data_IF_700252125156
#
_entry.id   IF_700252125156
#
_cell.length_a   1.000
_cell.length_b   1.000
_cell.length_c   1.000
_cell.angle_alpha   90.00
_cell.angle_beta   90.00
_cell.angle_gamma   90.00
#
_symmetry.space_group_name_H-M   'P 1'
#
loop_
_entity.id
_entity.type
_entity.pdbx_description
1 polymer ?
#
# COMPACT_ATOMS: atom_id res chain seq x y z
N UNK A 1 36.36 19.98 -17.91
CA UNK A 1 34.91 19.26 -18.75
C UNK A 1 34.59 18.19 -18.70
N UNK A 2 35.63 17.46 -20.02
CA UNK A 2 35.63 16.36 -20.25
C UNK A 2 35.01 15.25 -19.09
N UNK A 3 35.65 15.22 -17.65
CA UNK A 3 35.44 14.40 -16.50
C UNK A 3 33.45 14.65 -16.31
N UNK A 4 33.08 15.79 -16.39
CA UNK A 4 31.29 16.12 -16.29
C UNK A 4 31.15 15.57 -17.28
N UNK A 5 31.18 15.29 -18.88
CA UNK A 5 30.44 14.46 -19.51
C UNK A 5 30.44 13.45 -19.67
N UNK A 6 31.79 12.65 -19.13
CA UNK A 6 31.79 11.26 -18.88
C UNK A 6 30.77 10.99 -17.28
N UNK A 7 30.63 11.48 -16.34
CA UNK A 7 29.73 11.17 -15.53
C UNK A 7 28.86 11.24 -15.79
N UNK A 8 28.07 12.10 -16.36
CA UNK A 8 26.75 12.31 -17.12
C UNK A 8 26.54 11.13 -18.30
N UNK A 9 27.34 10.54 -19.08
CA UNK A 9 27.32 9.65 -20.11
C UNK A 9 27.16 8.46 -18.93
N UNK A 10 27.82 8.15 -17.92
CA UNK A 10 27.78 6.44 -16.71
C UNK A 10 26.40 6.78 -16.44
N UNK A 11 25.71 8.30 -15.98
CA UNK A 11 24.47 8.44 -14.74
C UNK A 11 23.09 7.73 -16.13
N UNK A 12 24.05 8.90 -17.55
CA UNK A 12 22.95 7.88 -18.27
C UNK A 12 22.25 6.50 -18.57
N UNK A 13 23.55 6.13 -18.76
CA UNK A 13 23.69 4.22 -18.49
C UNK A 13 23.24 3.47 -17.25
N UNK A 14 23.34 4.01 -16.04
CA UNK A 14 22.40 3.99 -14.69
C UNK A 14 20.80 3.74 -14.80
N UNK A 15 20.44 5.18 -15.78
CA UNK A 15 18.94 5.20 -15.73
C UNK A 15 18.81 4.87 -16.57
N UNK A 16 19.13 3.86 -17.61
CA UNK A 16 18.67 3.08 -18.54
C UNK A 16 18.21 2.21 -18.21
N UNK A 17 19.51 1.13 -17.42
CA UNK A 17 19.68 0.08 -16.62
C UNK A 17 18.13 -0.06 -15.29
N UNK A 18 18.20 1.35 -14.63
CA UNK A 18 16.93 1.42 -13.98
C UNK A 18 15.80 0.60 -14.68
N UNK A 19 15.59 0.50 -15.76
CA UNK A 19 14.19 0.38 -16.11
C UNK A 19 13.93 -1.41 -16.86
N UNK A 20 15.33 -2.21 -16.82
CA UNK A 20 15.10 -3.38 -16.76
C UNK A 20 14.99 -4.15 -16.00
N UNK A 21 15.29 -5.25 -16.21
CA UNK A 21 15.10 -6.44 -15.60
C UNK A 21 16.95 -6.71 -14.66
N UNK A 22 17.57 -5.94 -14.97
CA UNK A 22 19.35 -5.92 -14.54
C UNK A 22 19.28 -5.36 -12.86
N UNK A 23 18.29 -4.83 -12.54
CA UNK A 23 18.36 -4.30 -11.24
C UNK A 23 17.89 -5.21 -10.43
N UNK A 24 17.59 -6.59 -10.51
CA UNK A 24 17.54 -7.39 -9.62
C UNK A 24 18.67 -8.00 -8.74
N UNK A 25 19.48 -7.73 -9.96
CA UNK A 25 21.32 -8.25 -9.13
C UNK A 25 21.82 -7.19 -8.18
N UNK A 26 20.77 -5.90 -8.40
CA UNK A 26 21.80 -5.00 -7.01
C UNK A 26 21.56 -4.77 -6.06
N UNK A 27 22.15 -4.61 -5.23
CA UNK A 27 22.68 -4.64 -3.73
C UNK A 27 22.61 -3.15 -2.99
N UNK A 28 22.20 -2.99 -1.92
CA UNK A 28 22.39 -1.99 -1.04
C UNK A 28 23.25 -0.83 -1.27
N UNK A 29 24.12 -1.45 -2.07
CA UNK A 29 25.98 -0.53 -1.74
C UNK A 29 25.20 -0.04 -3.22
N UNK A 30 25.32 -0.23 -4.33
CA UNK A 30 25.02 -0.48 -5.55
C UNK A 30 23.69 0.91 -5.66
N UNK A 31 22.07 1.02 -5.00
CA UNK A 31 21.30 1.88 -4.97
C UNK A 31 22.30 3.10 -3.86
N UNK A 32 23.09 3.18 -3.03
CA UNK A 32 23.68 4.36 -2.68
C UNK A 32 24.50 5.05 -3.81
N UNK A 33 25.05 4.01 -4.35
CA UNK A 33 25.92 4.62 -5.21
C UNK A 33 25.35 5.42 -6.13
N UNK A 34 24.15 4.81 -6.67
CA UNK A 34 23.99 5.48 -8.03
C UNK A 34 22.78 7.03 -7.58
N UNK A 35 22.46 6.67 -5.96
CA UNK A 35 22.06 7.82 -5.53
C UNK A 35 22.81 9.11 -5.60
N UNK A 36 24.04 8.43 -5.00
CA UNK A 36 25.24 9.90 -4.91
C UNK A 36 25.23 10.10 -5.83
N UNK A 37 25.21 9.45 -7.25
CA UNK A 37 25.52 9.96 -8.66
C UNK A 37 24.29 10.99 -9.20
N UNK A 38 23.58 10.59 -8.90
CA UNK A 38 21.94 11.71 -8.81
C UNK A 38 21.96 12.80 -8.40
N UNK A 39 22.91 12.78 -6.66
CA UNK A 39 23.10 14.16 -6.40
C UNK A 39 23.96 14.86 -6.39
N UNK A 40 24.93 14.40 -6.50
CA UNK A 40 26.24 15.11 -7.84
C UNK A 40 25.68 15.25 -8.90
N UNK A 41 25.08 15.17 -9.76
CA UNK A 41 24.08 15.73 -10.75
C UNK A 41 23.43 17.14 -10.71
N UNK A 42 22.72 16.67 -9.49
CA UNK A 42 21.58 18.09 -8.90
C UNK A 42 22.37 19.01 -8.78
N UNK A 43 23.79 18.86 -7.82
CA UNK A 43 25.05 19.35 -7.38
C UNK A 43 25.36 20.41 -8.65
N UNK A 44 26.20 19.72 -9.62
CA UNK A 44 26.62 20.42 -11.03
C UNK A 44 25.42 21.13 -11.76
N UNK A 45 24.27 20.93 -11.53
CA UNK A 45 23.27 21.62 -12.27
C UNK A 45 22.56 23.33 -11.43
N UNK A 46 22.93 22.83 -10.05
CA UNK A 46 22.96 24.15 -8.69
C UNK A 46 24.07 25.02 -9.21
N UNK A 47 25.24 24.34 -9.43
CA UNK A 47 26.65 25.51 -9.28
C UNK A 47 26.17 25.69 -10.32
N UNK A 48 26.64 25.39 -11.41
CA UNK A 48 27.13 25.37 -13.06
C UNK A 48 25.64 26.17 -14.15
N UNK A 49 24.45 26.18 -13.53
CA UNK A 49 22.97 27.17 -13.83
C UNK A 49 23.47 28.01 -14.56
N UNK A 50 24.21 28.64 -13.97
CA UNK A 50 24.32 30.06 -14.73
C UNK A 50 25.90 30.52 -15.71
N UNK A 51 26.21 29.14 -15.91
CA UNK A 51 27.27 29.07 -16.80
C UNK A 51 27.25 28.53 -17.78
N UNK A 52 26.93 29.69 -19.04
CA UNK A 52 26.58 29.12 -20.27
C UNK A 52 27.26 28.51 -20.96
N UNK A 53 28.10 28.37 -21.02
CA UNK A 53 29.25 27.45 -21.58
C UNK A 53 29.29 25.89 -21.06
N UNK A 54 29.16 25.98 -19.66
CA UNK A 54 28.85 24.94 -19.14
C UNK A 54 27.58 23.77 -19.93
N UNK A 55 26.48 25.01 -19.56
CA UNK A 55 25.20 24.17 -19.87
C UNK A 55 25.06 24.25 -20.87
N UNK A 56 25.50 24.78 -22.28
CA UNK A 56 25.56 24.52 -23.59
C UNK A 56 26.14 23.19 -23.89
N UNK A 57 27.35 23.13 -23.56
CA UNK A 57 28.26 21.84 -23.42
C UNK A 57 27.34 20.51 -23.00
N UNK A 58 26.89 20.54 -21.80
CA UNK A 58 25.87 19.41 -21.26
C UNK A 58 24.82 19.05 -21.88
N UNK A 59 23.82 20.10 -22.49
CA UNK A 59 23.18 20.08 -23.12
C UNK A 59 23.23 19.29 -24.74
N UNK A 60 24.09 20.12 -25.40
CA UNK A 60 24.65 19.63 -26.76
C UNK A 60 25.03 17.21 -26.18
N UNK A 61 25.51 17.30 -25.07
CA UNK A 61 25.99 15.82 -24.98
C UNK A 61 24.48 14.97 -24.69
N UNK A 62 24.02 15.75 -23.92
CA UNK A 62 22.17 15.23 -23.87
C UNK A 62 21.68 14.96 -25.03
N UNK A 63 21.56 15.80 -25.80
CA UNK A 63 20.81 16.05 -27.12
C UNK A 63 21.68 15.10 -28.48
N UNK A 64 22.90 14.67 -28.20
CA UNK A 64 23.93 14.09 -28.78
C UNK A 64 23.82 12.31 -28.75
N UNK A 65 23.71 11.83 -27.22
CA UNK A 65 23.00 10.92 -26.63
C UNK A 65 21.49 10.43 -26.82
N UNK A 66 20.57 11.55 -26.71
CA UNK A 66 18.87 11.03 -27.77
C UNK A 66 18.76 10.60 -28.94
N UNK A 67 19.96 11.32 -29.30
CA UNK A 67 19.56 10.52 -31.27
C UNK A 67 20.20 9.41 -31.63
N UNK A 68 21.12 8.73 -30.42
CA UNK A 68 21.91 7.60 -30.29
C UNK A 68 20.71 6.23 -29.88
N UNK A 69 19.72 6.97 -29.19
CA UNK A 69 18.94 5.96 -28.79
C UNK A 69 17.68 5.81 -29.59
N UNK A 70 17.23 6.72 -30.54
CA UNK A 70 15.63 6.72 -31.27
C UNK A 70 15.85 5.54 -32.50
N UNK A 71 17.19 4.48 -32.54
CA UNK A 71 17.48 3.58 -33.83
C UNK A 71 16.13 2.39 -33.36
N UNK A 72 15.44 2.15 -32.33
CA UNK A 72 15.19 1.58 -32.12
C UNK A 72 14.27 0.71 -31.10
N UNK A 73 14.04 2.03 -30.48
CA UNK A 73 12.64 1.53 -29.55
C UNK A 73 11.98 2.52 -29.57
N UNK A 74 10.20 2.59 -29.27
CA UNK A 74 9.54 3.71 -28.90
C UNK A 74 9.44 4.43 -27.65
N UNK A 75 10.17 4.81 -26.61
CA UNK A 75 10.67 4.80 -25.48
C UNK A 75 9.76 5.86 -25.23
N UNK A 76 8.48 5.81 -24.55
CA UNK A 76 7.42 7.17 -24.09
C UNK A 76 7.84 7.19 -22.41
N UNK A 77 9.58 7.10 -22.12
CA UNK A 77 9.14 7.63 -20.48
C UNK A 77 10.67 8.80 -20.76
N UNK A 78 10.38 10.30 -20.42
CA UNK A 78 11.82 10.59 -20.81
C UNK A 78 12.74 10.80 -20.19
N UNK A 79 13.93 10.82 -20.94
CA UNK A 79 14.99 10.62 -20.33
C UNK A 79 15.74 11.71 -19.93
N UNK A 80 17.42 11.93 -19.39
CA UNK A 80 17.52 13.21 -19.25
C UNK A 80 17.55 14.03 -20.59
N UNK A 81 16.60 14.45 -20.98
CA UNK A 81 16.41 15.49 -22.39
C UNK A 81 17.39 16.88 -22.24
N UNK A 82 17.07 17.37 -20.83
CA UNK A 82 18.00 18.69 -21.12
C UNK A 82 19.09 18.77 -19.92
N UNK A 83 19.24 20.16 -20.09
CA UNK A 83 19.98 20.35 -18.62
C UNK A 83 19.55 20.85 -17.41
N UNK A 84 17.72 21.11 -17.64
CA UNK A 84 17.00 21.37 -16.52
C UNK A 84 16.74 20.05 -15.56
N UNK A 85 16.85 19.17 -16.35
CA UNK A 85 16.31 17.52 -16.14
C UNK A 85 17.45 17.00 -15.34
N UNK A 86 18.47 17.46 -14.85
CA UNK A 86 19.70 16.90 -13.74
C UNK A 86 19.41 17.49 -12.76
N UNK A 87 18.19 18.68 -12.41
CA UNK A 87 17.82 19.59 -11.38
C UNK A 87 17.01 18.34 -10.40
N UNK A 88 16.49 17.03 -11.27
CA UNK A 88 15.67 16.28 -10.96
C UNK A 88 16.41 15.03 -10.74
N UNK A 89 17.66 14.52 -11.01
CA UNK A 89 18.43 13.27 -11.19
C UNK A 89 18.29 12.73 -10.20
N UNK A 90 17.81 12.86 -9.02
CA UNK A 90 17.84 12.04 -7.60
C UNK A 90 15.98 11.52 -8.06
N UNK A 91 15.16 12.38 -7.88
CA UNK A 91 13.79 12.09 -8.15
C UNK A 91 13.50 10.85 -9.46
N UNK A 92 14.00 11.65 -10.40
CA UNK A 92 13.38 10.67 -11.42
C UNK A 92 14.30 9.05 -11.73
N UNK A 93 15.49 9.34 -10.68
CA UNK A 93 16.17 7.65 -10.71
C UNK A 93 15.32 7.21 -9.68
N UNK A 94 14.95 7.65 -8.40
CA UNK A 94 13.94 6.95 -7.36
C UNK A 94 12.92 6.69 -8.06
N UNK A 95 12.32 7.47 -8.78
CA UNK A 95 10.46 7.08 -9.13
C UNK A 95 10.76 5.82 -10.32
N UNK A 96 11.98 5.07 -11.28
CA UNK A 96 12.42 4.51 -11.85
C UNK A 96 12.29 2.99 -11.04
N UNK A 97 13.25 3.43 -9.89
CA UNK A 97 13.35 2.05 -9.53
C UNK A 97 12.56 1.83 -8.39
N UNK A 98 11.40 2.34 -8.05
CA UNK A 98 10.29 2.37 -7.35
C UNK A 98 9.48 1.85 -7.98
N UNK A 99 9.10 1.99 -9.56
CA UNK A 99 8.51 1.54 -10.34
C UNK A 99 8.94 0.15 -10.96
N UNK A 100 10.06 -0.09 -11.04
CA UNK A 100 10.70 -1.20 -11.67
C UNK A 100 10.56 -2.41 -10.17
N UNK A 101 9.57 -3.18 -10.61
CA UNK A 101 9.13 -4.73 -9.70
C UNK A 101 10.42 -5.75 -10.25
N UNK A 102 11.32 -5.85 -10.70
CA UNK A 102 12.22 -6.73 -11.02
C UNK A 102 13.49 -5.69 -9.51
N UNK A 103 13.17 -5.19 -8.88
CA UNK A 103 14.07 -4.54 -7.95
C UNK A 103 14.04 -5.38 -6.21
N UNK A 104 14.98 -5.61 -6.11
CA UNK A 104 14.70 -6.98 -4.76
C UNK A 104 15.08 -5.73 -3.92
N UNK A 105 14.13 -6.71 -2.52
CA UNK A 105 13.53 -6.82 -0.98
C UNK A 105 14.67 -5.60 -0.18
N UNK A 106 15.52 -6.10 -0.13
CA UNK A 106 16.78 -5.56 0.23
C UNK A 106 17.47 -4.21 -0.58
N UNK A 107 17.34 -4.18 -1.80
CA UNK A 107 17.93 -2.89 -2.74
C UNK A 107 16.74 -1.66 -2.52
N UNK A 108 15.37 -2.27 -2.44
CA UNK A 108 14.16 -1.80 -2.10
C UNK A 108 14.10 -0.79 -0.95
N UNK A 109 14.35 -1.40 0.57
CA UNK A 109 14.46 -0.89 1.65
C UNK A 109 15.47 0.07 1.53
N UNK A 110 16.57 -0.19 1.10
CA UNK A 110 17.71 0.66 1.31
C UNK A 110 17.25 2.22 0.35
N UNK A 111 16.80 1.92 -0.43
CA UNK A 111 16.03 2.82 -1.50
C UNK A 111 15.30 3.92 -0.91
N UNK A 112 14.21 2.97 -0.04
CA UNK A 112 13.28 3.80 0.66
C UNK A 112 14.16 4.69 2.09
N UNK A 113 15.21 4.11 2.59
CA UNK A 113 15.71 4.93 3.52
C UNK A 113 16.76 5.73 3.29
N UNK A 114 17.31 5.73 1.68
CA UNK A 114 18.18 6.49 1.74
C UNK A 114 17.16 8.59 0.79
N UNK A 115 15.64 7.84 0.75
CA UNK A 115 14.81 8.50 0.51
C UNK A 115 14.34 9.50 1.73
N UNK A 116 14.62 8.62 2.66
CA UNK A 116 13.93 8.98 3.67
C UNK A 116 14.98 9.08 4.95
N UNK A 117 16.36 9.81 5.51
CA UNK A 117 16.82 10.04 6.27
C UNK A 117 16.04 9.94 7.69
N UNK A 118 16.24 9.01 8.66
CA UNK A 118 16.35 8.51 9.82
C UNK A 118 17.05 9.53 10.92
N UNK A 119 16.79 9.56 12.06
CA UNK A 119 16.28 10.37 12.97
C UNK A 119 17.26 11.30 13.55
N UNK A 120 17.43 12.37 13.96
CA UNK A 120 17.99 13.10 14.64
C UNK A 120 16.93 13.66 15.64
N UNK A 121 15.95 14.13 16.04
CA UNK A 121 14.57 14.60 16.95
C UNK A 121 13.42 13.91 16.77
N UNK A 122 12.64 13.44 17.60
CA UNK A 122 11.61 12.75 18.06
C UNK A 122 10.66 13.38 17.02
N UNK A 123 10.43 14.48 16.97
CA UNK A 123 8.86 15.15 16.05
C UNK A 123 9.54 15.08 14.02
N UNK A 124 10.64 15.04 14.19
CA UNK A 124 10.93 14.28 12.50
C UNK A 124 11.16 13.11 12.39
N UNK A 125 10.86 12.12 13.17
CA UNK A 125 10.68 10.71 12.73
C UNK A 125 9.14 10.52 12.08
N UNK A 126 8.11 11.32 12.94
CA UNK A 126 6.68 11.46 12.33
C UNK A 126 6.40 12.04 11.28
N UNK A 127 6.93 12.84 11.10
CA UNK A 127 7.05 13.51 9.77
C UNK A 127 7.84 12.83 8.75
N UNK A 128 8.69 12.33 8.79
CA UNK A 128 9.76 10.93 7.83
C UNK A 128 8.62 10.41 7.36
N UNK A 129 7.87 9.24 8.55
CA UNK A 129 6.90 8.65 8.09
C UNK A 129 5.71 9.02 7.56
N UNK A 130 5.16 9.87 8.04
CA UNK A 130 4.26 10.63 6.87
C UNK A 130 4.56 10.71 6.00
N UNK A 131 5.42 11.45 5.53
CA UNK A 131 6.24 11.87 3.93
C UNK A 131 6.08 11.03 3.53
N UNK A 132 7.11 9.82 3.88
CA UNK A 132 6.99 8.20 3.96
C UNK A 132 5.78 7.60 2.78
N UNK A 133 4.79 7.49 3.71
CA UNK A 133 3.75 7.04 3.29
C UNK A 133 2.47 8.03 2.17
N UNK A 134 2.69 9.04 2.94
CA UNK A 134 2.20 10.34 1.64
C UNK A 134 2.86 10.09 0.15
N UNK A 135 4.69 9.87 -0.09
CA UNK A 135 5.04 10.12 -1.25
C UNK A 135 4.44 8.80 -1.51
N UNK A 136 4.55 7.12 -1.12
CA UNK A 136 4.40 5.96 -1.35
C UNK A 136 3.08 6.09 -1.93
N UNK A 137 1.75 6.37 -1.37
CA UNK A 137 0.88 6.90 -1.59
C UNK A 137 0.42 7.80 -3.38
N UNK A 138 1.04 8.81 -3.17
CA UNK A 138 1.21 9.48 -4.21
C UNK A 138 1.94 8.88 -5.67
N UNK A 139 2.33 8.52 -5.64
CA UNK A 139 3.38 7.14 -6.18
C UNK A 139 2.68 6.01 -6.78
N UNK A 140 1.81 5.39 -5.85
CA UNK A 140 0.75 4.58 -6.40
C UNK A 140 -0.09 5.10 -6.91
N UNK A 141 -0.69 6.17 -6.74
CA UNK A 141 -1.53 6.82 -7.59
C UNK A 141 -1.14 7.32 -8.95
N UNK A 142 0.43 8.14 -9.12
CA UNK A 142 1.34 8.16 -10.33
C UNK A 142 1.04 7.00 -11.28
N UNK A 143 1.63 5.55 -10.33
CA UNK A 143 1.75 4.36 -11.64
C UNK A 143 0.35 3.80 -11.53
N UNK A 144 -0.67 3.85 -11.30
CA UNK A 144 -1.85 4.09 -11.39
C UNK A 144 -2.45 4.90 -12.60
N UNK A 145 -2.22 5.96 -13.09
CA UNK A 145 -2.59 6.44 -13.99
C UNK A 145 -1.27 6.45 -14.76
N UNK A 146 0.00 6.11 -14.62
CA UNK A 146 0.71 5.86 -15.87
C UNK A 146 -0.04 3.93 -16.70
N UNK A 147 -0.60 3.34 -16.06
CA UNK A 147 -1.25 2.03 -16.03
C UNK A 147 -2.58 2.12 -17.04
N UNK A 148 -3.45 3.10 -16.68
CA UNK A 148 -4.38 3.45 -17.14
C UNK A 148 -3.96 3.42 -19.00
N UNK A 149 -2.75 3.75 -19.34
CA UNK A 149 -2.48 4.06 -20.62
C UNK A 149 -2.08 2.35 -21.33
N UNK A 150 -1.87 1.31 -20.10
CA UNK A 150 -0.84 -0.03 -20.56
C UNK A 150 -2.02 -0.86 -20.48
N UNK A 151 -2.69 -1.82 -20.97
CA UNK A 151 -3.59 -2.84 -20.59
C UNK A 151 -2.43 -4.22 -20.20
N UNK A 152 -2.83 -4.37 -18.52
CA UNK A 152 -2.09 -5.62 -17.84
C UNK A 152 -3.11 -5.15 -16.57
N UNK A 153 -3.36 -6.53 -16.51
CA UNK A 153 -4.28 -7.02 -14.57
C UNK A 153 -3.71 -6.03 -14.04
N UNK A 154 -4.68 -6.25 -12.54
CA UNK A 154 -4.41 -5.26 -11.34
C UNK A 154 -3.72 -6.80 -10.77
N UNK A 155 -2.35 -6.34 -10.68
CA UNK A 155 -2.13 -7.34 -9.52
C UNK A 155 -2.98 -7.18 -7.89
N UNK A 156 -3.26 -8.03 -7.77
CA UNK A 156 -3.80 -8.39 -6.69
C UNK A 156 -3.43 -7.62 -5.64
N UNK A 157 -4.23 -7.19 -4.85
CA UNK A 157 -3.33 -5.91 -3.78
C UNK A 157 -2.44 -6.62 -2.50
N UNK A 158 -2.63 -8.16 -2.48
CA UNK A 158 -1.63 -8.66 -1.37
C UNK A 158 0.06 -8.80 -1.80
N UNK A 159 -0.22 -8.45 -3.45
CA UNK A 159 1.15 -8.89 -4.14
C UNK A 159 1.74 -7.16 -4.75
N UNK A 160 1.15 -6.19 -3.94
CA UNK A 160 2.21 -4.91 -4.12
C UNK A 160 3.45 -5.01 -3.45
N UNK A 161 4.36 -4.79 -3.76
CA UNK A 161 5.22 -4.55 -3.22
C UNK A 161 5.47 -3.56 -1.80
N UNK A 162 5.19 -2.29 -2.62
CA UNK A 162 5.00 -1.36 -1.95
C UNK A 162 3.80 -0.72 -0.69
N UNK A 163 2.91 -1.98 -0.54
CA UNK A 163 2.27 -2.09 0.10
C UNK A 163 2.56 -2.75 0.99
N UNK A 164 4.02 -3.55 1.04
CA UNK A 164 3.78 -4.27 1.75
C UNK A 164 4.87 -3.88 2.48
N UNK A 165 5.42 -3.12 1.44
CA UNK A 165 6.95 -2.00 2.80
C UNK A 165 6.16 -1.04 3.16
N UNK A 166 5.17 -0.65 3.14
CA UNK A 166 5.01 0.71 4.21
C UNK A 166 3.87 -0.42 5.31
N UNK A 167 3.54 -1.42 4.84
CA UNK A 167 3.06 -2.24 6.26
C UNK A 167 3.90 -2.84 7.44
N UNK A 168 4.85 -2.85 6.72
CA UNK A 168 6.23 -3.14 7.40
C UNK A 168 7.31 -2.12 8.28
N UNK A 169 7.47 -1.07 7.73
CA UNK A 169 7.82 0.26 8.07
C UNK A 169 6.81 0.71 9.46
N UNK A 170 5.51 0.66 8.84
CA UNK A 170 3.99 0.96 9.92
C UNK A 170 4.69 -0.15 11.20
N UNK A 171 4.21 -1.21 10.88
CA UNK A 171 4.54 -2.26 12.19
C UNK A 171 6.04 -2.31 12.83
N UNK A 172 6.80 -1.86 12.36
CA UNK A 172 8.26 -1.49 12.88
C UNK A 172 8.36 -0.23 13.71
N UNK A 173 7.79 0.96 13.21
CA UNK A 173 7.35 1.96 13.99
C UNK A 173 6.44 1.70 15.03
N UNK A 174 5.36 1.43 14.76
CA UNK A 174 4.31 0.88 16.39
C UNK A 174 5.61 0.69 17.36
N UNK A 175 6.44 -0.59 16.97
CA UNK A 175 7.44 -1.71 18.15
C UNK A 175 7.88 -0.31 18.93
N UNK A 176 8.75 0.33 18.04
CA UNK A 176 9.78 1.07 18.45
C UNK A 176 8.97 2.16 19.15
N UNK A 177 7.82 2.79 19.24
CA UNK A 177 7.11 3.73 19.97
C UNK A 177 6.41 3.09 20.76
N UNK A 178 5.90 1.48 20.75
CA UNK A 178 5.41 1.21 21.80
C UNK A 178 6.74 0.77 22.75
N UNK A 179 8.17 0.62 22.85
CA UNK A 179 9.04 0.59 23.49
C UNK A 179 9.59 2.04 24.30
N UNK A 180 9.40 3.01 23.39
CA UNK A 180 10.47 4.51 24.03
C UNK A 180 9.03 5.31 24.93
N UNK A 181 8.16 4.89 25.36
CA UNK A 181 6.81 5.08 26.07
C UNK A 181 7.14 6.74 25.95
N UNK A 182 7.41 7.11 25.20
CA UNK A 182 6.92 9.07 24.81
C UNK A 182 6.19 9.24 24.16
N UNK A 183 5.36 8.35 23.48
CA UNK A 183 3.91 8.49 22.65
C UNK A 183 2.97 6.99 23.06
N UNK A 184 1.76 6.85 22.81
CA UNK A 184 0.95 6.41 22.66
C UNK A 184 0.45 5.92 21.08
N UNK A 185 0.89 4.11 21.17
CA UNK A 185 0.80 3.69 19.56
C UNK A 185 -0.66 4.05 18.69
N UNK A 186 -1.65 4.46 19.61
CA UNK A 186 -2.67 4.86 18.96
C UNK A 186 -3.29 6.41 18.90
N UNK A 187 -2.42 7.04 19.41
CA UNK A 187 -1.78 8.79 19.04
C UNK A 187 -0.90 8.67 18.06
N UNK A 188 0.07 7.70 17.90
CA UNK A 188 0.68 7.90 16.25
C UNK A 188 -0.61 7.46 14.88
N UNK A 189 -1.44 6.20 15.56
CA UNK A 189 -2.32 5.82 14.44
C UNK A 189 -3.45 7.04 14.12
N UNK A 190 -3.44 7.63 14.93
CA UNK A 190 -4.89 8.19 15.16
C UNK A 190 -4.56 10.00 14.22
N UNK A 191 -3.06 9.86 14.56
CA UNK A 191 -2.25 11.43 13.61
C UNK A 191 -2.14 10.89 12.42
N UNK A 192 -1.73 9.67 12.05
CA UNK A 192 -1.62 9.19 10.22
C UNK A 192 -3.08 9.08 9.40
N UNK A 193 -4.17 8.38 10.34
CA UNK A 193 -5.29 8.42 9.97
C UNK A 193 -5.68 10.10 9.34
N UNK A 194 -5.48 11.01 10.61
CA UNK A 194 -5.93 12.39 10.00
C UNK A 194 -5.30 12.98 8.79
N UNK A 195 -4.36 12.71 8.34
CA UNK A 195 -3.03 13.89 7.62
C UNK A 195 -2.83 12.45 6.34
N UNK A 196 -3.22 11.53 6.86
CA UNK A 196 -3.43 10.55 4.98
C UNK A 196 -3.84 10.32 4.03
N UNK A 197 -4.31 9.67 2.93
CA UNK A 197 -5.35 9.47 2.39
C UNK A 197 -5.94 8.87 2.79
N UNK A 198 -6.91 8.23 3.41
CA UNK A 198 -7.72 7.32 4.26
C UNK A 198 -7.74 5.65 3.37
N UNK A 199 -7.73 5.87 1.51
CA UNK A 199 -7.98 4.81 1.46
C UNK A 199 -6.74 3.82 1.21
N UNK A 200 -5.69 4.35 1.12
CA UNK A 200 -4.36 4.14 0.83
C UNK A 200 -4.02 3.68 2.33
N UNK A 201 -4.55 4.34 3.18
CA UNK A 201 -3.97 3.57 5.10
C UNK A 201 -4.55 2.71 4.95
N UNK A 202 -6.08 2.57 4.99
CA UNK A 202 -6.45 1.25 5.25
C UNK A 202 -5.77 0.24 4.10
N UNK A 203 -5.67 0.70 3.08
CA UNK A 203 -4.94 -0.61 1.98
C UNK A 203 -3.73 -1.19 3.00
N UNK A 204 -2.82 -0.47 3.72
CA UNK A 204 -1.55 -0.36 4.25
C UNK A 204 -2.23 -1.03 5.60
N UNK A 205 -2.90 -0.73 6.63
CA UNK A 205 -3.28 -1.46 7.65
C UNK A 205 -3.69 -2.89 7.29
N UNK A 206 -4.48 -2.89 6.31
CA UNK A 206 -4.74 -4.72 6.02
C UNK A 206 -3.95 -5.32 5.85
N UNK A 207 -3.01 -4.74 4.88
CA UNK A 207 -1.26 -5.53 4.38
C UNK A 207 -1.02 -5.90 5.90
N UNK A 208 -0.53 -5.06 6.81
CA UNK A 208 0.24 -4.83 8.24
C UNK A 208 -0.31 -6.22 9.06
N UNK A 209 -1.86 -5.96 8.80
CA UNK A 209 -2.58 -7.35 9.65
C UNK A 209 -2.49 -8.66 9.30
N UNK A 210 -1.92 -8.74 7.80
CA UNK A 210 -1.82 -9.94 6.73
C UNK A 210 -0.33 -10.36 6.82
N UNK A 211 0.85 -8.99 7.37
CA UNK A 211 2.01 -9.74 7.66
C UNK A 211 2.45 -10.96 8.63
N UNK A 212 3.32 -12.11 8.34
CA UNK A 212 3.62 -13.06 9.21
C UNK A 212 4.48 -12.03 10.72
N UNK A 213 4.49 -12.26 11.47
CA UNK A 213 5.00 -11.98 12.83
C UNK A 213 6.26 -12.02 12.28
N UNK A 214 7.62 -10.84 12.09
CA UNK A 214 8.56 -11.07 12.31
C UNK A 214 9.45 -11.83 12.84
N UNK A 215 9.99 -13.03 12.51
CA UNK A 215 11.09 -13.58 13.35
C UNK A 215 12.19 -12.64 13.00
N UNK A 216 12.36 -12.06 14.14
CA UNK A 216 13.90 -11.32 15.25
C UNK A 216 14.61 -12.95 15.60
N UNK A 217 15.58 -12.71 14.97
CA UNK A 217 16.58 -13.77 15.48
C UNK A 217 16.68 -13.58 16.82
N UNK A 218 16.78 -14.28 17.52
CA UNK A 218 17.01 -14.29 19.25
C UNK A 218 18.16 -13.32 19.31
N UNK A 219 17.69 -12.07 19.79
CA UNK A 219 18.86 -11.28 20.28
C UNK A 219 19.52 -12.56 21.97
N UNK A 220 20.32 -12.63 22.02
CA UNK A 220 20.17 -13.46 23.25
C UNK A 220 20.52 -12.68 24.77
N UNK A 221 19.33 -13.58 25.43
CA UNK A 221 18.20 -13.42 26.78
C UNK A 221 19.81 -13.08 27.67
N UNK A 222 20.12 -11.57 27.58
CA UNK A 222 20.63 -11.14 28.90
C UNK A 222 19.69 -10.14 29.90
N UNK A 223 19.24 -11.20 30.46
CA UNK A 223 18.47 -10.89 31.80
C UNK A 223 18.46 -9.21 32.31
N UNK A 224 17.30 -9.15 31.95
CA UNK A 224 16.92 -8.01 33.30
C UNK A 224 15.35 -7.63 32.68
N UNK A 225 14.13 -7.94 33.58
CA UNK A 225 13.00 -7.86 33.76
C UNK A 225 12.08 -6.95 32.51
N UNK A 226 11.17 -7.43 32.20
CA UNK A 226 9.87 -6.47 31.17
C UNK A 226 10.24 -6.81 29.32
N UNK A 227 10.38 -7.80 29.22
CA UNK A 227 10.19 -7.50 28.01
C UNK A 227 8.94 -8.21 26.97
N UNK A 228 8.06 -7.55 26.75
CA UNK A 228 6.94 -7.48 25.49
C UNK A 228 7.12 -8.46 24.60
N UNK A 229 6.23 -9.48 24.35
CA UNK A 229 6.38 -10.33 23.36
C UNK A 229 6.66 -9.96 22.45
N UNK A 230 6.94 -10.86 21.45
CA UNK A 230 7.04 -10.25 19.56
C UNK A 230 6.07 -10.77 18.95
N UNK A 231 5.33 -9.40 18.96
CA UNK A 231 4.13 -9.60 17.93
C UNK A 231 3.30 -8.69 18.26
N UNK A 232 3.34 -7.63 18.86
CA UNK A 232 2.61 -6.43 19.82
C UNK A 232 2.34 -5.25 18.66
N UNK A 233 2.71 -5.27 17.66
CA UNK A 233 2.19 -3.98 16.78
C UNK A 233 1.59 -4.36 15.65
N UNK A 234 1.09 -5.85 15.56
CA UNK A 234 -0.05 -6.08 14.55
C UNK A 234 -1.10 -6.23 16.21
N UNK A 235 -1.10 -6.49 17.25
CA UNK A 235 -2.00 -6.24 18.16
C UNK A 235 -2.64 -4.83 18.32
N UNK A 236 -1.68 -4.09 18.83
CA UNK A 236 -1.32 -2.21 18.57
C UNK A 236 -2.67 -1.94 17.60
N UNK A 237 -2.38 -1.99 16.43
CA UNK A 237 -3.15 -2.08 15.54
C UNK A 237 -4.21 -2.34 15.13
N UNK A 238 -4.52 -3.89 15.66
CA UNK A 238 -6.14 -4.44 15.25
C UNK A 238 -7.08 -3.73 16.63
N UNK A 239 -6.32 -3.57 17.73
CA UNK A 239 -7.07 -2.68 19.23
C UNK A 239 -7.44 -1.16 18.44
N UNK A 240 -6.11 -0.93 17.73
CA UNK A 240 -6.83 0.45 17.75
C UNK A 240 -8.18 0.54 16.66
N UNK A 241 -7.99 -0.04 15.59
CA UNK A 241 -9.43 -0.57 14.11
C UNK A 241 -10.39 -0.87 15.25
N UNK A 242 -10.31 -1.72 16.04
CA UNK A 242 -11.39 -2.41 16.85
C UNK A 242 -12.12 -1.19 17.81
N UNK A 243 -11.55 -0.34 18.72
CA UNK A 243 -11.56 0.85 19.05
C UNK A 243 -12.29 2.13 18.77
N UNK A 244 -12.30 1.59 17.23
CA UNK A 244 -12.57 3.12 16.63
C UNK A 244 -13.72 2.68 15.37
N UNK A 245 -15.26 2.78 16.08
CA UNK A 245 -16.51 2.02 15.34
C UNK A 245 -16.46 3.06 13.94
N UNK A 246 -16.19 4.22 13.46
CA UNK A 246 -16.22 5.36 12.37
C UNK A 246 -15.28 4.68 11.52
N UNK A 247 -13.95 4.11 12.00
CA UNK A 247 -13.10 3.81 11.28
C UNK A 247 -13.34 2.32 10.79
N UNK A 248 -13.55 1.71 11.36
CA UNK A 248 -13.41 0.24 11.10
C UNK A 248 -15.42 0.08 10.19
N UNK A 249 -16.12 1.19 9.93
CA UNK A 249 -16.66 1.15 9.21
C UNK A 249 -16.40 1.41 7.45
N UNK A 250 -15.44 2.82 8.00
CA UNK A 250 -14.40 3.14 6.52
C UNK A 250 -13.60 2.01 6.18
N UNK A 251 -12.87 0.89 6.55
CA UNK A 251 -12.41 0.32 6.93
C UNK A 251 -12.79 -0.95 5.67
N UNK A 252 -14.19 -1.71 6.28
CA UNK A 252 -15.10 -2.38 5.53
C UNK A 252 -15.57 -1.75 4.07
N UNK A 253 -16.15 -0.84 4.32
CA UNK A 253 -16.54 -0.24 3.13
C UNK A 253 -15.67 -0.06 1.89
N UNK A 254 -14.22 0.15 2.21
CA UNK A 254 -13.08 0.83 1.68
C UNK A 254 -12.84 -0.16 0.46
N UNK A 255 -12.31 -1.19 1.65
CA UNK A 255 -11.65 -2.44 1.04
C UNK A 255 -12.32 -3.17 0.44
N UNK A 256 -11.46 -4.11 -0.44
CA UNK A 256 -12.16 -5.55 -1.15
C UNK A 256 -13.02 -6.62 -0.32
N UNK A 257 -13.53 -7.25 -0.86
CA UNK A 257 -14.46 -8.38 -0.15
C UNK A 257 -13.08 -9.00 0.19
N UNK A 258 -12.64 -9.73 -0.42
CA UNK A 258 -11.93 -10.84 -0.72
C UNK A 258 -10.37 -10.77 0.17
N UNK A 259 -9.69 -8.93 0.18
CA UNK A 259 -9.21 -8.41 1.31
C UNK A 259 -9.48 -8.57 2.61
N UNK A 260 -10.67 -8.14 2.74
CA UNK A 260 -10.99 -8.78 4.13
C UNK A 260 -11.66 -9.89 4.78
N UNK A 261 -12.00 -10.37 3.51
CA UNK A 261 -12.01 -12.24 3.75
C UNK A 261 -10.94 -12.62 4.73
N UNK A 262 -9.63 -12.08 4.03
CA UNK A 262 -8.17 -12.80 4.25
C UNK A 262 -8.01 -12.01 5.54
N UNK A 263 -8.41 -10.62 5.80
CA UNK A 263 -8.01 -10.29 7.14
C UNK A 263 -9.01 -10.94 8.33
N UNK A 264 -10.12 -10.92 7.94
CA UNK A 264 -11.01 -11.91 8.82
C UNK A 264 -10.51 -13.10 9.23
N UNK A 265 -10.37 -13.73 8.32
CA UNK A 265 -9.87 -14.89 8.44
C UNK A 265 -8.54 -15.34 9.27
N UNK A 266 -7.62 -13.98 9.56
CA UNK A 266 -6.40 -14.69 10.21
C UNK A 266 -6.77 -13.34 11.86
N UNK A 267 -8.25 -12.76 12.07
CA UNK A 267 -8.58 -11.88 13.20
C UNK A 267 -9.33 -12.50 13.41
N UNK A 268 -9.65 -13.71 14.76
CA UNK A 268 -11.21 -13.70 15.09
C UNK A 268 -12.11 -12.58 15.57
N UNK A 269 -11.69 -11.62 15.71
CA UNK A 269 -12.36 -10.43 17.02
C UNK A 269 -12.58 -9.44 15.28
N UNK A 270 -12.09 -9.03 14.95
CA UNK A 270 -12.31 -8.32 13.25
C UNK A 270 -13.32 -8.87 12.87
N UNK A 271 -13.36 -10.30 12.42
CA UNK A 271 -14.64 -11.10 11.80
C UNK A 271 -15.82 -11.08 12.66
N UNK A 272 -15.69 -10.54 13.98
CA UNK A 272 -16.94 -10.79 14.68
C UNK A 272 -17.71 -9.61 14.55
N UNK A 273 -16.59 -8.44 14.72
CA UNK A 273 -17.22 -6.79 14.06
C UNK A 273 -17.73 -6.65 13.13
N UNK A 274 -16.72 -7.13 11.89
CA UNK A 274 -17.18 -7.40 10.72
C UNK A 274 -18.76 -7.80 10.27
N UNK A 275 -19.16 -9.32 10.57
CA UNK A 275 -20.02 -10.09 10.48
C UNK A 275 -21.44 -9.02 11.36
N UNK A 276 -20.95 -8.60 12.41
CA UNK A 276 -21.76 -7.53 13.07
C UNK A 276 -22.26 -6.18 12.50
N UNK A 277 -21.29 -5.97 11.78
CA UNK A 277 -21.51 -4.62 10.32
C UNK A 277 -22.31 -4.98 8.97
N UNK A 278 -21.94 -6.22 8.71
CA UNK A 278 -22.64 -6.79 7.69
C UNK A 278 -24.39 -6.87 8.26
N UNK A 279 -24.09 -7.34 9.44
CA UNK A 279 -25.89 -8.04 9.91
C UNK A 279 -26.24 -6.84 9.95
N UNK A 280 -26.01 -5.61 9.79
CA UNK A 280 -26.49 -4.07 10.54
C UNK A 280 -26.78 -4.13 9.25
N UNK A 281 -25.96 -3.89 8.20
CA UNK A 281 -26.10 -3.24 6.68
C UNK A 281 -27.19 -4.08 6.68
N UNK A 282 -27.76 -5.72 6.47
CA UNK A 282 -28.97 -6.12 6.10
C UNK A 282 -29.82 -6.07 6.38
N UNK A 283 -29.90 -5.45 7.82
CA UNK A 283 -30.96 -5.01 8.24
C UNK A 283 -31.61 -3.55 7.89
N UNK A 284 -30.85 -2.89 7.49
CA UNK A 284 -31.23 -1.30 7.15
C UNK A 284 -31.62 -1.68 5.52
N UNK A 285 -31.80 -2.49 4.81
CA UNK A 285 -31.94 -2.87 3.42
C UNK A 285 -33.93 -3.37 3.33
N UNK A 286 -34.43 -2.93 2.65
CA UNK A 286 -36.05 -3.42 2.27
C UNK A 286 -36.11 -3.41 1.06
N UNK A 287 -36.99 -4.61 1.05
CA UNK A 287 -37.60 -4.91 -0.21
C UNK A 287 -38.74 -4.46 -1.47
N UNK A 288 -37.77 -3.78 -2.62
CA UNK A 288 -39.36 -3.20 -2.94
C UNK A 288 -39.54 -3.99 -4.15
N UNK A 289 -41.33 -4.51 -3.80
CA UNK A 289 -42.32 -4.77 -4.03
C UNK A 289 -42.36 -4.51 -5.69
N UNK A 290 -42.56 -3.87 -6.13
CA UNK A 290 -41.68 -3.01 -7.41
C UNK A 290 -41.07 -3.44 -8.44
N UNK A 291 -39.86 -3.39 -7.68
CA UNK A 291 -38.81 -3.92 -8.48
C UNK A 291 -38.12 -5.39 -8.37
N UNK A 292 -39.14 -5.86 -7.47
CA UNK A 292 -38.33 -7.32 -7.08
C UNK A 292 -37.03 -7.10 -6.60
N UNK A 293 -36.34 -6.25 -5.85
CA UNK A 293 -34.94 -5.92 -5.16
C UNK A 293 -34.87 -5.78 -3.80
N UNK A 294 -33.84 -5.99 -3.32
CA UNK A 294 -33.85 -5.10 -2.22
C UNK A 294 -32.78 -3.75 -2.03
N UNK A 295 -33.23 -2.79 -1.60
CA UNK A 295 -32.61 -1.25 -1.53
C UNK A 295 -32.83 -0.71 -0.26
N UNK A 296 -31.69 -0.01 -0.17
CA UNK A 296 -31.49 0.61 1.24
C UNK A 296 -32.11 1.81 1.24
N UNK A 297 -32.04 2.39 2.46
CA UNK A 297 -33.12 3.30 3.25
C UNK A 297 -32.49 4.80 2.74
N UNK A 298 -31.21 4.97 2.59
CA UNK A 298 -30.49 5.83 2.67
C UNK A 298 -29.27 6.61 1.32
N UNK A 299 -29.69 6.99 0.30
CA UNK A 299 -28.87 7.21 -0.60
C UNK A 299 -26.82 7.47 -0.32
N UNK A 300 -26.23 6.55 -0.39
CA UNK A 300 -24.65 6.16 -0.20
C UNK A 300 -25.05 5.02 1.18
N UNK A 301 -25.86 4.16 1.60
CA UNK A 301 -26.24 3.19 2.40
C UNK A 301 -25.55 2.58 1.19
N UNK A 302 -25.57 0.53 2.26
CA UNK A 302 -24.92 -0.95 1.95
C UNK A 302 -25.80 -0.82 0.68
N UNK A 303 -25.66 -1.43 -0.13
CA UNK A 303 -26.55 -1.96 -1.53
C UNK A 303 -26.64 -3.47 -1.36
N UNK A 304 -27.19 -3.88 -1.83
CA UNK A 304 -27.62 -5.38 -1.93
C UNK A 304 -26.20 -6.29 -2.73
N UNK A 305 -25.69 -5.86 -4.17
CA UNK A 305 -24.63 -6.50 -4.01
C UNK A 305 -23.62 -6.20 -3.20
N UNK A 306 -23.39 -5.23 -2.72
CA UNK A 306 -22.14 -5.37 -2.17
C UNK A 306 -22.27 -5.72 -0.71
N UNK A 307 -23.50 -6.28 -0.16
CA UNK A 307 -23.97 -7.54 1.12
C UNK A 307 -23.62 -8.30 0.41
N UNK A 308 -24.10 -8.77 -0.91
CA UNK A 308 -24.15 -10.29 -1.54
C UNK A 308 -22.41 -10.38 -1.94
N UNK A 309 -22.11 -9.71 -2.36
CA UNK A 309 -20.44 -9.95 -2.73
C UNK A 309 -19.57 -10.12 -1.80
N UNK A 310 -19.56 -9.68 -0.24
CA UNK A 310 -19.43 -10.01 0.73
C UNK A 310 -19.43 -11.19 1.19
N UNK A 311 -20.46 -11.53 1.99
CA UNK A 311 -21.02 -12.93 2.32
C UNK A 311 -20.37 -13.66 1.32
N UNK A 312 -20.41 -13.47 -0.25
CA UNK A 312 -19.96 -14.77 -1.41
C UNK A 312 -18.69 -14.63 -0.94
N UNK A 313 -17.96 -13.43 -0.87
CA UNK A 313 -16.27 -13.72 -0.11
C UNK A 313 -15.68 -14.64 0.80
N UNK A 314 -16.33 -14.06 1.85
CA UNK A 314 -16.59 -14.74 3.05
C UNK A 314 -17.05 -16.65 2.94
N UNK A 315 -17.69 -16.76 2.43
CA UNK A 315 -18.55 -18.25 1.80
C UNK A 315 -17.43 -19.03 1.66
N UNK A 316 -17.07 -18.43 0.65
CA UNK A 316 -15.51 -19.10 -0.49
C UNK A 316 -14.31 -19.26 0.42
N UNK A 317 -14.48 -18.48 1.93
CA UNK A 317 -12.94 -18.43 2.72
C UNK A 317 -12.68 -20.27 3.27
N UNK A 318 -11.66 -20.52 3.61
CA UNK A 318 -11.31 -21.89 4.58
C UNK A 318 -12.11 -21.73 5.42
N UNK A 319 -12.04 -22.99 6.15
CA UNK A 319 -12.72 -23.83 7.26
C UNK A 319 -11.98 -22.99 7.90
N UNK A 320 -12.23 -22.50 9.65
CA UNK A 320 -14.06 -22.52 10.05
C UNK A 320 -15.19 -21.23 9.28
N UNK A 321 -13.85 -20.59 8.93
CA UNK A 321 -14.65 -19.03 8.94
C UNK A 321 -15.98 -19.18 7.89
N UNK A 322 -15.88 -20.10 7.06
CA UNK A 322 -17.22 -20.37 6.03
C UNK A 322 -18.38 -21.40 6.88
N UNK A 323 -18.36 -22.06 7.93
CA UNK A 323 -18.83 -22.76 8.64
C UNK A 323 -19.87 -21.60 9.52
N UNK A 324 -18.82 -20.86 10.45
CA UNK A 324 -19.51 -19.95 11.33
C UNK A 324 -20.50 -18.96 10.34
N UNK A 325 -20.24 -18.23 9.34
CA UNK A 325 -20.87 -17.47 8.42
C UNK A 325 -21.92 -18.40 8.09
N UNK A 326 -22.27 -19.34 7.64
CA UNK A 326 -23.60 -20.08 7.24
C UNK A 326 -24.43 -20.66 8.41
N UNK A 327 -23.80 -20.72 9.39
CA UNK A 327 -24.78 -21.15 10.94
C UNK A 327 -25.05 -19.70 11.37
N UNK A 328 -24.22 -18.43 11.21
CA UNK A 328 -24.85 -17.26 11.49
C UNK A 328 -26.41 -17.05 10.30
N UNK A 329 -26.53 -17.09 9.43
CA UNK A 329 -26.91 -16.62 8.42
C UNK A 329 -28.27 -17.84 8.42
N UNK A 330 -28.39 -18.88 8.43
CA UNK A 330 -29.22 -19.88 9.07
C UNK A 330 -29.77 -19.36 10.11
N UNK A 331 -28.96 -18.96 11.26
CA UNK A 331 -29.73 -18.67 12.61
C UNK A 331 -30.55 -17.13 12.16
N UNK A 332 -30.08 -16.26 11.65
CA UNK A 332 -31.20 -15.03 11.32
C UNK A 332 -32.03 -15.58 10.50
N UNK A 333 -31.86 -16.17 9.60
CA UNK A 333 -33.04 -16.77 8.71
C UNK A 333 -34.50 -17.26 9.84
N UNK A 334 -33.29 -17.90 10.70
CA UNK A 334 -34.82 -18.89 11.50
C UNK A 334 -35.26 -17.47 12.21
N UNK A 335 -34.79 -16.52 12.86
CA UNK A 335 -35.35 -15.81 13.81
C UNK A 335 -36.31 -14.48 12.91
N UNK A 336 -36.19 -15.02 11.42
CA UNK A 336 -37.11 -13.64 10.79
C UNK A 336 -38.19 -15.00 10.73
N UNK A 337 -38.24 -16.36 11.03
CA UNK A 337 -39.64 -16.88 10.74
C UNK A 337 -39.10 -18.12 9.89
N UNK A 338 -38.10 -18.43 9.06
CA UNK A 338 -37.69 -19.25 8.53
C UNK A 338 -38.49 -19.73 7.30
N UNK A 339 -39.33 -18.33 6.57
CA UNK A 339 -39.42 -18.36 5.55
C UNK A 339 -39.09 -18.84 4.63
N UNK A 340 -39.33 -19.63 3.36
CA UNK A 340 -38.40 -19.76 1.56
C UNK A 340 -38.95 -18.99 1.32
N UNK A 341 -39.71 -17.76 1.25
CA UNK A 341 -40.46 -16.96 0.20
C UNK A 341 -39.23 -15.92 -0.28
N UNK A 342 -38.88 -15.53 -1.26
CA UNK A 342 -38.27 -14.77 -1.77
C UNK A 342 -38.89 -13.34 -1.33
N UNK A 343 -38.03 -12.45 -0.42
CA UNK A 343 -38.27 -10.71 -0.36
C UNK A 343 -39.16 -10.90 0.79
N UNK A 344 -38.80 -12.42 1.71
CA UNK A 344 -39.62 -11.74 2.80
C UNK A 344 -38.53 -11.82 4.07
N UNK A 345 -37.18 -12.32 3.65
CA UNK A 345 -36.41 -12.18 4.29
C UNK A 345 -34.88 -11.77 4.22
N UNK A 346 -34.13 -11.46 3.84
CA UNK A 346 -33.02 -10.78 3.67
C UNK A 346 -31.69 -11.62 3.88
N UNK A 347 -32.33 -12.53 4.65
CA UNK A 347 -31.12 -13.71 5.05
C UNK A 347 -31.39 -15.05 3.90
N UNK A 348 -33.05 -15.00 3.85
CA UNK A 348 -33.28 -16.09 3.15
C UNK A 348 -32.78 -16.30 1.44
N UNK A 349 -33.18 -14.50 1.09
CA UNK A 349 -32.53 -14.46 -0.03
C UNK A 349 -30.95 -14.26 -0.56
N UNK A 350 -30.72 -14.19 0.41
CA UNK A 350 -28.62 -14.06 0.61
C UNK A 350 -28.20 -15.66 0.31
N UNK A 351 -28.92 -16.56 1.39
CA UNK A 351 -28.45 -17.80 1.25
C UNK A 351 -29.46 -18.73 0.07
N UNK A 352 -30.47 -18.50 -0.61
CA UNK A 352 -30.72 -18.77 -1.94
C UNK A 352 -29.66 -18.10 -3.18
N UNK A 353 -29.29 -17.36 -3.38
CA UNK A 353 -28.32 -15.99 -4.50
C UNK A 353 -26.71 -16.66 -4.10
N UNK A 354 -26.11 -17.36 -2.68
CA UNK A 354 -24.97 -18.18 -2.23
C UNK A 354 -25.25 -19.38 -2.53
N UNK A 355 -26.13 -20.23 -2.93
CA UNK A 355 -26.16 -21.44 -3.61
C UNK A 355 -26.71 -21.57 -4.90
N UNK A 356 -27.25 -20.88 -5.52
CA UNK A 356 -27.53 -20.71 -7.10
C UNK A 356 -25.85 -20.69 -7.62
N UNK A 357 -24.99 -19.63 -6.61
CA UNK A 357 -23.55 -18.83 -7.24
C UNK A 357 -22.28 -19.62 -6.81
N UNK A 358 -22.83 -20.72 -6.59
CA UNK A 358 -21.55 -22.34 -6.29
C UNK A 358 -21.30 -23.22 -7.60
#
# INVERSE_FOLDING_TARGET
MESLLQQLERFSEVLAVSRTTHVSSWDPATIRRALQWARYLRHVHRRFGRHVRIRTAMERRLESQWKREDGSRPASVPGLTNFRALGSCDLLLSQRLLANRALGDAAFHCLLRQLFPGPGVPDAEEEALQGSLALCARRRSAVHLLRLNGFGEKPALRDDPLIKTQAELLLERLQEVGEAQAQSPGGLLSGLWERLPRNSFLEVIAAALLLPPSPRPPKEILELGGSKAPGEGGHELLHWLLGRSDIMVVFCRSLPAGLLTSVAGRHPELFRVYLDLLTDWGRHLHYDLQKGIWVGAEAGGATWEELHSRFQSLCQATLPLKDEVLTALESWKAQDGGFEVPGVSIWTDLLLALESGA
#
